data_IF_152005463820
#
_entry.id   IF_152005463820
#
_cell.length_a   1.000
_cell.length_b   1.000
_cell.length_c   1.000
_cell.angle_alpha   90.00
_cell.angle_beta   90.00
_cell.angle_gamma   90.00
#
_symmetry.space_group_name_H-M   'P 1'
#
loop_
_entity.id
_entity.type
_entity.pdbx_description
1 polymer ?
#
# COMPACT_ATOMS: atom_id res chain seq x y z
N UNK A 1 -1.90 13.44 -12.28
CA UNK A 1 -3.17 12.62 -11.77
C UNK A 1 -4.14 13.24 -11.61
N UNK A 2 -5.43 13.03 -11.74
CA UNK A 2 -6.48 13.31 -11.79
C UNK A 2 -7.19 13.59 -10.22
N UNK A 3 -7.78 15.00 -9.76
CA UNK A 3 -7.71 15.33 -8.38
C UNK A 3 -8.61 14.70 -7.35
N UNK A 4 -9.29 13.39 -7.48
CA UNK A 4 -10.14 12.89 -7.33
C UNK A 4 -9.16 11.23 -6.82
N UNK A 5 -8.60 11.08 -8.04
CA UNK A 5 -7.20 10.27 -7.14
C UNK A 5 -6.26 10.46 -6.55
N UNK A 6 -6.03 12.18 -6.76
CA UNK A 6 -4.98 12.40 -5.28
C UNK A 6 -5.42 12.17 -4.02
N UNK A 7 -6.99 12.99 -4.06
CA UNK A 7 -7.31 12.74 -3.01
C UNK A 7 -7.22 11.62 -2.24
N UNK A 8 -8.42 10.63 -2.70
CA UNK A 8 -8.65 8.81 -2.77
C UNK A 8 -6.65 8.33 -1.91
N UNK A 9 -5.47 8.44 -3.06
CA UNK A 9 -4.87 8.41 -2.89
C UNK A 9 -3.77 8.84 -1.01
N UNK A 10 -4.51 9.79 -0.97
CA UNK A 10 -3.74 10.99 0.64
C UNK A 10 -4.56 10.24 1.38
N UNK A 11 -5.84 9.56 1.46
CA UNK A 11 -7.19 9.65 2.54
C UNK A 11 -6.09 7.60 2.70
N UNK A 12 -5.92 6.95 1.33
CA UNK A 12 -5.52 5.79 2.24
C UNK A 12 -4.08 5.29 2.41
N UNK A 13 -3.20 6.59 2.18
CA UNK A 13 -1.68 6.58 2.37
C UNK A 13 -2.05 7.04 3.89
N UNK A 14 -2.59 7.96 4.50
CA UNK A 14 -2.83 8.08 5.95
C UNK A 14 -3.47 6.92 6.76
N UNK A 15 -4.25 6.09 6.20
CA UNK A 15 -4.81 5.22 6.66
C UNK A 15 -4.22 3.81 7.17
N UNK A 16 -3.24 3.75 5.91
CA UNK A 16 -1.79 2.61 5.60
C UNK A 16 -0.89 3.52 6.47
N UNK A 17 -0.53 3.87 6.22
CA UNK A 17 0.35 4.67 7.49
C UNK A 17 0.31 4.54 8.64
N UNK A 18 -0.44 5.23 9.38
CA UNK A 18 -1.16 4.68 10.54
C UNK A 18 -1.31 3.17 10.94
N UNK A 19 -1.87 2.54 10.39
CA UNK A 19 -1.78 0.76 10.50
C UNK A 19 -0.74 0.39 10.92
N UNK A 20 0.50 0.53 9.59
CA UNK A 20 1.92 0.34 9.59
C UNK A 20 2.81 1.08 10.66
N UNK A 21 2.59 1.94 10.94
CA UNK A 21 3.39 2.73 12.24
C UNK A 21 4.46 3.40 11.38
N UNK A 22 4.50 3.70 9.97
CA UNK A 22 5.07 4.44 8.94
C UNK A 22 5.01 5.79 8.77
N UNK A 23 5.59 6.98 8.18
CA UNK A 23 5.30 8.19 7.98
C UNK A 23 5.44 7.90 6.25
N UNK A 24 4.70 7.52 5.73
CA UNK A 24 4.75 7.44 4.00
C UNK A 24 3.80 8.82 3.30
N UNK A 25 3.91 9.79 2.39
CA UNK A 25 3.13 10.10 1.49
C UNK A 25 2.54 9.53 0.78
N UNK A 26 2.87 8.65 0.00
CA UNK A 26 2.19 7.48 -1.25
C UNK A 26 2.38 5.96 -0.73
N UNK A 27 1.62 5.22 -0.07
CA UNK A 27 1.53 3.92 0.27
C UNK A 27 0.90 3.11 -1.21
N UNK A 28 0.77 3.92 -1.96
CA UNK A 28 -0.33 2.90 -2.97
C UNK A 28 0.75 3.28 -4.58
N UNK A 29 1.72 3.59 -4.03
CA UNK A 29 3.03 3.45 -5.10
C UNK A 29 3.66 1.96 -5.41
N UNK A 30 3.37 1.53 -7.19
CA UNK A 30 4.24 -0.05 -7.06
C UNK A 30 5.43 0.46 -7.49
N UNK A 31 6.25 1.42 -7.53
CA UNK A 31 7.78 1.18 -7.02
C UNK A 31 8.63 1.18 -5.84
N UNK A 32 8.86 -0.36 -5.86
CA UNK A 32 9.57 -0.30 -4.55
C UNK A 32 10.66 -0.95 -4.79
N UNK A 33 11.44 -0.82 -3.43
CA UNK A 33 12.98 -1.30 -4.07
C UNK A 33 13.13 -2.14 -2.63
N UNK A 34 13.17 -3.46 -2.17
CA UNK A 34 12.85 -4.34 -1.29
C UNK A 34 14.27 -5.34 -1.26
N UNK A 35 14.91 -5.08 -0.27
CA UNK A 35 16.00 -5.80 -0.25
C UNK A 35 15.53 -7.39 -0.22
N UNK A 36 16.83 -8.07 -0.63
CA UNK A 36 16.61 -9.47 -0.56
C UNK A 36 16.35 -10.09 0.64
N UNK A 37 16.28 -10.01 2.01
CA UNK A 37 16.44 -10.02 3.52
C UNK A 37 14.61 -10.06 2.90
N UNK A 38 14.50 -8.71 3.07
CA UNK A 38 13.16 -8.15 2.95
C UNK A 38 12.42 -8.87 2.10
N UNK A 39 12.08 -9.65 0.77
CA UNK A 39 11.70 -10.37 0.05
C UNK A 39 11.42 -11.57 0.60
N UNK A 40 12.99 -12.01 1.04
CA UNK A 40 12.57 -13.75 1.32
C UNK A 40 12.20 -13.99 2.88
N UNK A 41 11.96 -12.76 3.61
CA UNK A 41 10.72 -12.88 4.72
C UNK A 41 9.31 -12.94 4.46
N UNK A 42 8.69 -12.26 3.19
CA UNK A 42 7.19 -11.66 3.13
C UNK A 42 6.52 -13.15 2.54
N UNK A 43 5.46 -13.70 3.60
CA UNK A 43 4.30 -14.24 2.88
C UNK A 43 2.98 -13.75 2.57
N UNK A 44 3.55 -13.12 1.04
CA UNK A 44 2.37 -12.63 0.25
C UNK A 44 0.45 -13.86 0.48
N UNK A 45 -0.63 -13.13 0.60
CA UNK A 45 -1.90 -13.99 0.57
C UNK A 45 -2.92 -13.45 -0.40
N UNK A 46 -2.37 -11.70 -0.55
CA UNK A 46 -3.24 -10.80 -0.84
C UNK A 46 -2.77 -10.98 -2.76
N UNK A 47 -3.52 -10.33 -3.31
CA UNK A 47 -3.63 -10.10 -4.62
C UNK A 47 -4.13 -8.84 -5.41
N UNK A 48 -3.43 -8.10 -6.68
CA UNK A 48 -3.99 -7.34 -7.18
C UNK A 48 -3.73 -5.75 -6.10
N UNK A 49 -3.98 -4.74 -6.15
CA UNK A 49 -3.39 -3.52 -5.51
C UNK A 49 -3.45 -3.69 -3.78
N UNK A 50 -3.89 -4.64 -3.44
CA UNK A 50 -3.81 -5.35 -2.06
C UNK A 50 -2.44 -5.42 -1.54
N UNK A 51 -2.04 -5.94 -2.77
CA UNK A 51 -0.27 -7.00 -2.37
C UNK A 51 0.59 -5.55 -2.05
N UNK A 52 0.50 -4.02 -2.56
CA UNK A 52 1.48 -3.11 -2.18
C UNK A 52 1.12 -2.86 -0.35
N UNK A 53 0.19 -2.67 -0.09
CA UNK A 53 -0.55 -2.88 1.08
C UNK A 53 0.21 -3.79 2.34
N UNK A 54 -0.17 -5.19 1.89
CA UNK A 54 0.38 -6.24 2.77
C UNK A 54 2.02 -6.25 2.85
N UNK A 55 2.69 -6.29 1.78
CA UNK A 55 3.98 -5.74 1.83
C UNK A 55 4.81 -5.04 2.97
N UNK A 56 4.19 -3.37 2.50
CA UNK A 56 4.50 -2.48 3.63
C UNK A 56 3.79 -3.11 4.82
N UNK A 57 3.08 -3.63 5.23
CA UNK A 57 2.82 -4.29 6.41
C UNK A 57 3.07 -5.06 7.28
N UNK A 58 4.06 -6.18 6.69
CA UNK A 58 4.59 -7.01 6.60
C UNK A 58 6.20 -6.54 7.13
N UNK A 59 6.36 -5.86 6.40
CA UNK A 59 7.98 -5.25 6.44
C UNK A 59 8.17 -4.35 7.28
N UNK A 60 7.01 -3.41 7.84
CA UNK A 60 7.00 -2.76 8.83
C UNK A 60 7.18 -3.39 10.10
N UNK A 61 5.74 -4.68 10.20
CA UNK A 61 6.03 -5.20 11.78
C UNK A 61 7.17 -6.15 11.72
N UNK A 62 8.13 -6.50 10.72
CA UNK A 62 8.99 -7.55 11.10
C UNK A 62 10.31 -5.94 11.19
N UNK A 63 10.18 -5.00 11.31
CA UNK A 63 11.20 -3.98 11.58
C UNK A 63 11.94 -3.46 11.01
N UNK A 64 11.88 -3.51 9.65
CA UNK A 64 12.62 -3.13 8.41
C UNK A 64 12.39 -1.66 8.29
N UNK A 65 13.53 -1.15 8.15
CA UNK A 65 13.56 0.34 7.68
C UNK A 65 12.55 0.34 6.41
N UNK A 66 12.01 1.55 6.41
CA UNK A 66 11.14 1.50 5.20
C UNK A 66 11.46 3.23 5.07
N UNK A 67 11.46 4.05 3.71
CA UNK A 67 12.15 4.96 3.71
C UNK A 67 11.12 5.78 2.34
N UNK A 68 10.81 6.84 2.20
CA UNK A 68 10.04 7.59 0.80
C UNK A 68 11.38 8.14 0.06
N UNK A 69 11.61 8.04 -1.35
CA UNK A 69 12.59 8.52 -2.13
C UNK A 69 11.08 8.99 -3.47
N UNK A 70 10.95 10.47 -3.59
CA UNK A 70 10.63 11.43 -4.41
C UNK A 70 10.86 11.05 -5.55
N UNK A 71 9.53 10.84 -6.23
CA UNK A 71 9.69 10.56 -8.38
C UNK A 71 8.51 11.18 -8.74
N UNK A 72 8.79 11.29 -10.18
CA UNK A 72 7.81 12.17 -11.03
C UNK A 72 6.89 10.67 -11.51
N UNK A 73 5.31 11.01 -11.04
CA UNK A 73 4.32 10.58 -11.76
C UNK A 73 4.06 10.78 -13.41
N UNK A 74 4.31 10.43 -14.27
CA UNK A 74 4.25 10.65 -15.38
C UNK A 74 3.20 9.93 -16.21
N UNK A 75 2.38 10.71 -16.95
CA UNK A 75 0.79 10.02 -16.82
C UNK A 75 1.08 10.47 -18.74
N UNK A 76 1.13 9.30 -19.73
CA UNK A 76 1.11 9.47 -20.96
C UNK A 76 -0.54 9.35 -21.47
N UNK A 77 -0.89 9.99 -22.44
CA UNK A 77 -2.31 10.14 -22.60
C UNK A 77 -2.72 8.93 -23.21
N UNK A 78 -2.13 8.19 -23.60
CA UNK A 78 -2.53 6.73 -24.17
C UNK A 78 -2.83 5.65 -23.14
N UNK A 79 -2.71 5.97 -22.21
CA UNK A 79 -2.71 5.04 -21.11
C UNK A 79 -4.12 5.12 -20.00
N UNK A 80 -4.58 4.00 -20.45
CA UNK A 80 -5.89 3.33 -19.75
C UNK A 80 -5.76 3.12 -18.33
N UNK A 81 -6.31 3.43 -17.02
CA UNK A 81 -6.45 3.23 -15.71
C UNK A 81 -6.85 1.69 -15.88
N UNK A 82 -6.39 0.19 -14.91
CA UNK A 82 -6.60 -0.53 -14.79
C UNK A 82 -8.04 -0.62 -13.60
N UNK A 83 -7.73 0.55 -13.15
CA UNK A 83 -8.51 0.94 -11.58
C UNK A 83 -9.84 0.99 -11.64
N UNK A 84 -10.32 0.07 -11.13
CA UNK A 84 -12.32 0.24 -11.15
C UNK A 84 -13.08 0.46 -9.65
N UNK A 85 -13.07 1.96 -9.64
CA UNK A 85 -13.20 2.88 -8.73
C UNK A 85 -14.16 1.75 -7.24
N UNK A 86 -15.22 1.48 -7.76
CA UNK A 86 -16.12 0.76 -6.58
C UNK A 86 -15.46 -0.67 -6.11
N UNK A 87 -15.22 -1.36 -7.31
CA UNK A 87 -14.69 -2.80 -6.56
C UNK A 87 -13.08 -2.96 -5.87
N UNK A 88 -12.00 -1.67 -6.13
CA UNK A 88 -10.78 -1.67 -5.61
C UNK A 88 -10.96 -0.99 -4.38
N UNK A 89 -11.66 0.08 -4.00
CA UNK A 89 -12.30 0.63 -2.64
C UNK A 89 -12.99 -0.57 -1.54
N UNK A 90 -13.87 -1.38 -2.28
CA UNK A 90 -14.20 -2.41 -1.22
C UNK A 90 -13.19 -3.40 -1.07
N UNK A 91 -12.42 -3.60 -1.67
CA UNK A 91 -11.19 -4.37 -1.75
C UNK A 91 -10.24 -4.12 -0.43
N UNK A 92 -10.09 -2.52 -0.58
CA UNK A 92 -8.88 -1.98 0.20
C UNK A 92 -9.80 -1.66 1.42
N UNK A 93 -11.09 -2.15 1.77
CA UNK A 93 -11.63 -1.61 2.98
C UNK A 93 -11.68 -2.72 3.82
N UNK A 94 -12.08 -4.28 3.05
CA UNK A 94 -11.33 -5.54 3.33
C UNK A 94 -10.32 -5.61 4.04
N UNK A 95 -9.38 -5.28 3.29
CA UNK A 95 -7.81 -5.23 3.53
C UNK A 95 -7.02 -5.00 5.01
N UNK A 96 -8.06 -3.26 5.24
CA UNK A 96 -7.72 -2.91 6.36
C UNK A 96 -8.30 -3.46 7.19
N UNK A 97 -9.74 -3.77 7.09
CA UNK A 97 -10.39 -4.46 8.71
C UNK A 97 -10.01 -6.05 8.79
N UNK A 98 -9.27 -6.83 7.62
CA UNK A 98 -8.09 -8.01 7.92
C UNK A 98 -6.93 -7.84 8.79
N UNK A 99 -6.18 -6.38 7.88
CA UNK A 99 -4.69 -6.21 9.02
C UNK A 99 -5.28 -5.66 10.50
N UNK A 100 -6.32 -4.83 10.83
CA UNK A 100 -7.13 -4.46 12.07
C UNK A 100 -7.02 -5.33 12.63
N UNK A 101 -8.09 -6.52 12.33
CA UNK A 101 -7.97 -7.74 12.82
C UNK A 101 -6.89 -8.75 13.10
N UNK A 102 -5.93 -8.60 12.78
CA UNK A 102 -4.49 -9.29 12.29
C UNK A 102 -3.71 -8.99 13.54
N UNK A 103 -3.80 -7.45 13.46
CA UNK A 103 -3.35 -6.83 14.95
C UNK A 103 -3.74 -7.21 16.28
N UNK A 104 -4.99 -7.72 16.23
CA UNK A 104 -5.67 -8.08 17.85
C UNK A 104 -5.65 -9.24 18.25
N UNK A 105 -5.31 -9.67 17.04
CA UNK A 105 -5.10 -11.68 17.51
C UNK A 105 -3.58 -11.93 18.00
N UNK A 106 -2.73 -10.94 17.78
CA UNK A 106 -1.25 -11.55 18.21
C UNK A 106 -0.79 -10.52 18.85
N UNK A 107 -1.28 -10.09 19.75
CA UNK A 107 -1.00 -9.27 21.07
C UNK A 107 -1.48 -10.29 21.84
#
# INVERSE_FOLDING_TARGET
MPLIRRLTNQIMSKIVSKLCGVKLSDTQCGYRLLSRRAVESLQLTKSNFEVDTEILYQIARKGFKVTEVTISTIYAEDHSSHIHPVGDTIRFIKLVFDLLISINFRN
#
